data_IF_597872725529
#
_entry.id   IF_597872725529
#
_cell.length_a   1.000
_cell.length_b   1.000
_cell.length_c   1.000
_cell.angle_alpha   90.00
_cell.angle_beta   90.00
_cell.angle_gamma   90.00
#
_symmetry.space_group_name_H-M   'P 1'
#
loop_
_entity.id
_entity.type
_entity.pdbx_description
1 polymer ?
#
# COMPACT_ATOMS: atom_id res chain seq x y z
N UNK A 1 -26.28 -17.30 10.80
CA UNK A 1 -24.81 -18.05 10.85
C UNK A 1 -24.72 -16.70 11.81
N UNK A 2 -23.97 -16.61 12.75
CA UNK A 2 -24.00 -15.49 13.59
C UNK A 2 -22.41 -14.64 12.96
N UNK A 3 -22.37 -13.50 13.08
CA UNK A 3 -20.70 -12.93 12.97
C UNK A 3 -19.36 -13.42 13.54
N UNK A 4 -19.68 -13.81 14.38
CA UNK A 4 -18.29 -14.54 15.11
C UNK A 4 -18.43 -16.12 14.38
N UNK A 5 -19.33 -16.73 14.40
CA UNK A 5 -19.15 -17.96 13.51
C UNK A 5 -18.72 -17.42 11.72
N UNK A 6 -18.40 -16.51 11.02
CA UNK A 6 -17.99 -16.25 9.92
C UNK A 6 -16.49 -15.91 10.43
N UNK A 7 -16.18 -15.03 10.97
CA UNK A 7 -14.54 -14.91 11.51
C UNK A 7 -14.04 -15.90 11.61
N UNK A 8 -14.57 -16.90 12.62
CA UNK A 8 -13.64 -17.91 12.78
C UNK A 8 -13.65 -19.47 12.01
N UNK A 9 -14.41 -19.24 11.00
CA UNK A 9 -14.96 -19.80 9.54
C UNK A 9 -13.48 -19.35 8.83
N UNK A 10 -13.23 -17.93 8.56
CA UNK A 10 -12.65 -17.36 7.68
C UNK A 10 -11.42 -18.08 7.83
N UNK A 11 -11.05 -17.32 9.52
CA UNK A 11 -9.84 -17.72 10.10
C UNK A 11 -9.09 -19.22 9.93
N UNK A 12 -10.17 -20.16 10.25
CA UNK A 12 -10.01 -21.62 10.20
C UNK A 12 -9.47 -21.91 8.67
N UNK A 13 -10.37 -21.51 7.64
CA UNK A 13 -10.02 -21.48 5.87
C UNK A 13 -8.39 -20.80 5.84
N UNK A 14 -8.00 -20.16 6.53
CA UNK A 14 -6.88 -19.64 6.11
C UNK A 14 -6.02 -20.30 6.43
N UNK A 15 -6.19 -20.73 7.93
CA UNK A 15 -4.91 -21.66 8.89
C UNK A 15 -4.97 -22.98 7.95
N UNK A 16 -5.94 -23.87 7.58
CA UNK A 16 -5.71 -24.89 6.96
C UNK A 16 -5.79 -25.14 5.35
N UNK A 17 -5.34 -23.91 4.54
CA UNK A 17 -4.87 -23.53 3.69
C UNK A 17 -6.46 -24.08 2.35
N UNK A 18 -7.39 -23.75 2.88
CA UNK A 18 -8.45 -23.94 2.11
C UNK A 18 -9.10 -22.58 1.48
N UNK A 19 -8.28 -21.22 2.10
CA UNK A 19 -8.42 -19.94 1.18
C UNK A 19 -6.36 -19.68 0.84
N UNK A 20 -6.15 -19.35 0.06
CA UNK A 20 -4.96 -18.92 -0.35
C UNK A 20 -4.86 -17.23 -0.09
N UNK A 21 -3.85 -16.89 0.51
CA UNK A 21 -3.92 -15.28 0.47
C UNK A 21 -2.05 -15.22 -0.31
N UNK A 22 -2.22 -13.99 -0.98
CA UNK A 22 -1.38 -13.81 -2.30
C UNK A 22 -1.32 -12.73 -1.99
N UNK A 23 0.21 -12.60 -1.54
CA UNK A 23 1.52 -11.09 -1.51
C UNK A 23 1.43 -10.79 -2.68
N UNK A 24 0.45 -9.51 -3.07
CA UNK A 24 0.89 -8.80 -4.79
C UNK A 24 1.78 -7.66 -4.43
N UNK A 25 2.55 -6.83 -2.64
CA UNK A 25 3.39 -6.26 -2.39
C UNK A 25 4.14 -6.43 -3.37
N UNK A 26 5.03 -5.42 -4.33
CA UNK A 26 6.04 -4.86 -4.97
C UNK A 26 7.49 -4.68 -3.51
N UNK A 27 8.40 -4.99 -3.76
CA UNK A 27 9.64 -4.48 -2.61
C UNK A 27 9.70 -3.13 -3.20
N UNK A 28 9.65 -2.38 -1.44
CA UNK A 28 9.66 -1.24 -1.21
C UNK A 28 10.86 -0.81 -1.14
N UNK A 29 11.76 -0.29 -2.12
CA UNK A 29 12.92 0.21 -1.50
C UNK A 29 13.81 1.38 -2.24
N UNK A 30 14.82 2.00 -2.40
CA UNK A 30 15.75 2.48 -3.28
C UNK A 30 15.77 2.60 -4.72
N UNK A 31 15.28 0.94 -5.27
CA UNK A 31 15.13 0.38 -6.56
C UNK A 31 14.03 0.17 -7.19
N UNK A 32 12.84 1.11 -6.66
CA UNK A 32 11.82 0.99 -6.21
C UNK A 32 11.07 2.11 -7.65
N UNK A 33 10.70 1.59 -8.66
CA UNK A 33 10.49 2.03 -10.25
C UNK A 33 9.17 3.41 -9.56
N UNK A 34 9.47 4.38 -10.10
CA UNK A 34 8.71 5.45 -9.69
C UNK A 34 8.65 6.24 -11.31
N UNK A 35 7.38 6.40 -11.28
CA UNK A 35 6.75 7.20 -12.35
C UNK A 35 7.62 8.50 -12.35
N UNK A 36 7.88 8.07 -13.67
CA UNK A 36 8.31 9.82 -14.32
C UNK A 36 7.37 10.52 -15.67
N UNK A 37 7.16 12.04 -15.63
CA UNK A 37 6.28 12.81 -15.96
C UNK A 37 7.32 13.80 -17.08
N UNK A 38 6.83 14.07 -18.00
CA UNK A 38 7.66 14.99 -19.08
C UNK A 38 7.54 16.25 -17.89
N UNK A 39 8.38 17.19 -17.93
CA UNK A 39 8.79 18.19 -16.53
C UNK A 39 7.50 19.33 -16.99
N UNK A 40 6.79 19.53 -18.36
CA UNK A 40 5.98 20.53 -18.51
C UNK A 40 4.41 20.00 -17.60
N UNK A 41 4.36 18.80 -17.38
CA UNK A 41 3.41 17.76 -16.67
C UNK A 41 3.33 18.01 -15.02
N UNK A 42 4.27 17.77 -14.44
CA UNK A 42 4.72 17.56 -13.09
C UNK A 42 5.84 17.23 -12.44
N UNK A 43 6.45 17.82 -11.44
CA UNK A 43 7.67 17.31 -11.11
C UNK A 43 7.69 15.96 -10.32
N UNK A 44 8.62 15.48 -11.06
CA UNK A 44 9.00 13.99 -10.46
C UNK A 44 8.93 13.76 -8.78
N UNK A 45 8.61 12.72 -8.37
CA UNK A 45 8.70 12.46 -7.13
C UNK A 45 10.13 11.82 -6.83
N UNK A 46 10.83 12.19 -5.54
CA UNK A 46 12.25 11.79 -5.33
C UNK A 46 12.46 10.42 -5.00
N UNK A 47 13.42 10.06 -4.84
CA UNK A 47 13.82 8.60 -4.91
C UNK A 47 13.54 8.32 -3.37
N UNK A 48 12.92 6.88 -2.80
CA UNK A 48 13.21 6.30 -1.83
C UNK A 48 14.50 6.65 -1.15
N UNK A 49 14.74 7.05 0.20
CA UNK A 49 15.57 6.51 0.77
C UNK A 49 15.06 5.92 2.16
N UNK A 50 16.15 4.79 3.06
CA UNK A 50 15.96 4.62 3.66
C UNK A 50 17.21 5.29 4.58
N UNK A 51 17.08 5.44 5.83
CA UNK A 51 17.89 5.93 6.79
C UNK A 51 17.76 5.28 8.00
N UNK A 52 18.90 4.25 7.98
CA UNK A 52 19.16 3.89 9.51
C UNK A 52 19.58 4.52 10.76
N UNK A 53 18.47 4.17 11.28
CA UNK A 53 18.40 4.85 12.83
C UNK A 53 19.58 3.50 14.00
N UNK A 54 19.13 2.41 14.20
CA UNK A 54 20.19 1.90 14.69
C UNK A 54 20.09 0.08 14.14
N UNK A 55 21.00 -0.70 14.73
CA UNK A 55 20.93 -2.33 14.17
C UNK A 55 21.58 -2.98 14.94
N UNK A 56 21.10 -2.78 16.35
CA UNK A 56 21.47 -3.91 17.83
C UNK A 56 22.86 -3.01 18.15
N UNK A 57 23.37 -2.25 17.62
CA UNK A 57 24.18 -1.14 17.89
C UNK A 57 23.86 -0.03 19.24
N UNK A 58 25.53 0.76 19.13
CA UNK A 58 25.14 1.65 19.98
C UNK A 58 24.35 2.92 20.40
N UNK A 59 23.86 2.88 18.67
CA UNK A 59 22.31 3.78 19.09
C UNK A 59 21.34 3.13 19.14
N UNK A 60 21.30 2.18 19.47
CA UNK A 60 20.21 1.47 19.63
C UNK A 60 20.22 -0.16 19.98
N UNK A 61 20.30 -0.56 21.36
CA UNK A 61 21.38 -2.03 21.50
C UNK A 61 20.05 -3.16 21.30
N UNK A 62 18.59 -2.83 21.67
CA UNK A 62 17.82 -3.86 21.58
C UNK A 62 16.85 -3.71 20.58
N UNK A 63 17.41 -3.02 19.56
CA UNK A 63 16.37 -2.73 17.77
C UNK A 63 17.18 -2.22 17.35
N UNK A 64 16.35 -3.11 16.13
CA UNK A 64 16.89 -2.58 14.66
C UNK A 64 15.90 -1.72 13.94
N UNK A 65 15.92 -0.68 13.52
CA UNK A 65 14.76 0.29 12.61
C UNK A 65 15.63 1.12 11.89
N UNK A 66 14.42 2.18 10.54
CA UNK A 66 14.38 2.79 10.07
C UNK A 66 13.70 3.90 10.19
N UNK A 67 13.91 5.20 9.40
CA UNK A 67 13.20 5.91 9.24
C UNK A 67 13.11 6.15 7.34
N UNK A 68 11.92 6.67 6.62
CA UNK A 68 12.09 6.30 5.27
C UNK A 68 12.06 8.13 4.76
N UNK A 69 12.04 8.32 3.77
CA UNK A 69 11.99 9.59 2.81
C UNK A 69 11.56 9.16 1.23
N UNK A 70 10.14 8.96 1.03
CA UNK A 70 9.33 8.76 0.14
C UNK A 70 8.24 9.37 -0.32
N UNK A 71 7.82 9.62 -1.73
CA UNK A 71 6.58 10.29 -2.30
C UNK A 71 5.24 9.14 -1.65
N UNK A 72 4.64 9.56 -1.82
CA UNK A 72 2.87 9.20 -1.61
C UNK A 72 2.75 7.36 -2.76
N UNK A 73 3.18 8.02 -4.08
CA UNK A 73 2.64 7.38 -5.27
C UNK A 73 4.34 6.32 -5.04
N UNK A 74 4.49 6.00 -4.26
CA UNK A 74 5.66 5.17 -4.43
C UNK A 74 4.97 3.37 -4.20
N UNK A 75 6.21 2.39 -4.46
CA UNK A 75 6.10 0.73 -4.25
C UNK A 75 4.09 0.26 -4.77
N UNK A 76 3.96 -0.05 -4.02
CA UNK A 76 2.43 -1.40 -4.10
C UNK A 76 1.56 0.02 -3.18
N UNK A 77 0.55 0.66 -3.79
CA UNK A 77 -0.26 1.37 -2.98
C UNK A 77 -1.54 1.66 -3.31
N UNK A 78 -2.47 2.53 -3.05
CA UNK A 78 -3.80 2.94 -4.01
C UNK A 78 -4.18 4.13 -3.78
N UNK A 79 -4.53 5.03 -4.73
CA UNK A 79 -4.79 6.16 -5.27
C UNK A 79 -6.08 6.78 -3.88
N UNK A 80 -6.20 8.10 -2.62
CA UNK A 80 -7.00 7.83 -2.61
C UNK A 80 -8.17 9.13 -3.68
N UNK A 81 -9.15 9.20 -3.73
CA UNK A 81 -10.12 9.83 -4.68
C UNK A 81 -9.30 11.37 -4.98
N UNK A 82 -9.17 11.87 -3.52
CA UNK A 82 -8.48 13.06 -3.52
C UNK A 82 -7.21 13.31 -4.78
N UNK A 83 -6.29 12.23 -4.98
CA UNK A 83 -5.40 12.52 -6.39
C UNK A 83 -5.84 13.04 -7.69
N UNK A 84 -7.17 12.57 -8.12
CA UNK A 84 -8.23 12.66 -9.08
C UNK A 84 -9.40 13.82 -8.98
N UNK A 85 -10.18 14.15 -8.13
CA UNK A 85 -10.92 14.48 -7.70
C UNK A 85 -10.60 15.59 -6.85
N UNK A 86 -10.77 16.96 -7.29
CA UNK A 86 -10.86 18.08 -6.13
C UNK A 86 -11.60 17.90 -5.04
N UNK A 87 -11.33 18.36 -3.82
CA UNK A 87 -12.30 18.27 -2.53
C UNK A 87 -12.92 19.21 -2.59
N UNK A 88 -13.74 19.97 -3.81
CA UNK A 88 -14.97 20.75 -4.39
C UNK A 88 -15.90 19.32 -4.97
N UNK A 89 -15.37 18.21 -5.60
CA UNK A 89 -16.58 17.48 -5.92
C UNK A 89 -16.66 16.14 -5.09
N UNK A 90 -15.37 15.94 -4.02
CA UNK A 90 -15.62 14.90 -3.56
C UNK A 90 -14.98 15.53 -2.19
N UNK A 91 -15.97 15.75 -1.36
CA UNK A 91 -14.86 16.21 0.09
C UNK A 91 -14.44 15.55 1.10
N UNK A 92 -15.09 13.91 1.19
CA UNK A 92 -14.04 12.89 1.85
C UNK A 92 -13.34 12.24 0.86
N UNK A 93 -12.35 12.92 -0.41
CA UNK A 93 -11.81 11.71 -0.41
C UNK A 93 -10.21 11.79 -0.61
N UNK A 94 -10.31 12.15 1.23
CA UNK A 94 -8.56 12.13 1.72
C UNK A 94 -8.70 10.37 2.02
N UNK A 95 -7.37 9.89 2.08
CA UNK A 95 -6.63 9.16 2.84
C UNK A 95 -7.93 8.43 4.25
N UNK A 96 -7.35 9.90 5.03
CA UNK A 96 -8.43 9.61 6.47
C UNK A 96 -9.52 10.03 6.29
N UNK A 97 -10.66 10.15 5.60
CA UNK A 97 -11.58 10.15 5.82
C UNK A 97 -12.43 9.30 4.67
N UNK A 98 -11.61 8.24 4.11
CA UNK A 98 -12.12 7.90 3.53
C UNK A 98 -12.86 5.94 4.58
N UNK A 99 -14.36 6.12 3.83
CA UNK A 99 -14.53 4.69 4.61
C UNK A 99 -13.63 3.29 4.16
N UNK A 100 -13.15 2.74 5.22
CA UNK A 100 -12.37 1.65 5.23
C UNK A 100 -13.01 0.39 4.73
N UNK A 101 -13.96 0.15 4.72
CA UNK A 101 -14.75 -0.99 4.16
C UNK A 101 -15.11 -1.14 2.81
N UNK A 102 -14.25 0.05 1.87
CA UNK A 102 -14.30 0.05 0.29
C UNK A 102 -12.69 -0.51 -0.07
N UNK A 103 -11.79 -0.54 1.26
CA UNK A 103 -10.46 -0.99 0.87
C UNK A 103 -10.43 -2.61 1.00
N UNK A 104 -11.79 -3.30 0.87
CA UNK A 104 -11.73 -4.74 1.21
C UNK A 104 -13.38 -5.08 0.26
N UNK A 105 -13.16 -5.63 -1.17
CA UNK A 105 -13.91 -5.61 -2.33
C UNK A 105 -13.79 -6.68 -3.61
N UNK A 106 -14.52 -7.61 -3.72
CA UNK A 106 -14.05 -8.52 -5.06
C UNK A 106 -13.51 -7.77 -5.99
N UNK A 107 -12.82 -8.30 -6.45
CA UNK A 107 -11.63 -7.93 -8.06
C UNK A 107 -12.11 -8.55 -9.05
N UNK A 108 -12.47 -7.68 -10.23
CA UNK A 108 -12.37 -8.62 -11.72
C UNK A 108 -10.77 -8.21 -12.08
N UNK A 109 -10.37 -9.57 -12.77
CA UNK A 109 -8.71 -9.37 -13.30
C UNK A 109 -9.35 -9.74 -14.86
N UNK A 110 -8.77 -8.32 -15.13
CA UNK A 110 -8.80 -8.29 -16.52
C UNK A 110 -7.20 -8.31 -17.07
N UNK A 111 -6.93 -9.16 -17.62
CA UNK A 111 -5.39 -10.17 -18.23
C UNK A 111 -5.25 -9.60 -20.15
N UNK A 112 -4.71 -8.77 -20.14
CA UNK A 112 -4.24 -8.10 -21.46
C UNK A 112 -2.79 -8.99 -22.17
N UNK A 113 -2.11 -9.82 -20.94
CA UNK A 113 -0.59 -10.26 -21.07
C UNK A 113 -0.39 -10.95 -22.28
N UNK A 114 -1.14 -11.46 -23.12
CA UNK A 114 -1.03 -11.69 -24.70
C UNK A 114 -1.38 -11.13 -25.59
N UNK A 115 -2.20 -10.07 -25.50
CA UNK A 115 -2.02 -8.89 -26.79
C UNK A 115 -0.23 -8.15 -26.99
#
# INVERSE_FOLDING_TARGET
MTSANILASLAGMIASGGIEVVDCTGLLGPETPLLKLPPDFAKDTPPIKIHRISEYDKDGPFWAWNWLELGEHSGTHFDAPHHWITGKDYPDGYTDTLDVQRLVAPVNVLDFSAE
#
